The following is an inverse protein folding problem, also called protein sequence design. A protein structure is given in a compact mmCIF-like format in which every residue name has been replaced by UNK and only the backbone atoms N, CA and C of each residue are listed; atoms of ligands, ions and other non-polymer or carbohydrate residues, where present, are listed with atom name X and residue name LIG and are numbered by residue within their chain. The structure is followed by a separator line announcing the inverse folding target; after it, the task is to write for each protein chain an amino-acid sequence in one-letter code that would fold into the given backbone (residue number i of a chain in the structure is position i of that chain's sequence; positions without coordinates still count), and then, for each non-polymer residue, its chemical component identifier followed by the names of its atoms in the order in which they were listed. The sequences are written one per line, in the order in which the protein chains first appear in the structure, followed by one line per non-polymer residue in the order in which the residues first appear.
data_IF_474947998371
#
_entry.id   IF_474947998371
#
_cell.length_a   1.000
_cell.length_b   1.000
_cell.length_c   1.000
_cell.angle_alpha   90.00
_cell.angle_beta   90.00
_cell.angle_gamma   90.00
#
_symmetry.space_group_name_H-M   'P 1'
#
loop_
_entity.id
_entity.type
_entity.pdbx_description
1 polymer ?
#
# COMPACT_ATOMS: atom_id res chain seq x y z
N UNK A 1 31.74 -28.66 78.29
CA UNK A 1 30.67 -29.42 76.80
C UNK A 1 30.13 -28.54 76.09
N UNK A 2 31.17 -28.41 74.85
CA UNK A 2 30.43 -27.65 73.47
C UNK A 2 29.21 -28.06 72.60
N UNK A 3 28.44 -27.36 72.76
CA UNK A 3 27.70 -27.38 71.81
C UNK A 3 28.25 -27.02 70.27
N UNK A 4 28.47 -27.46 69.13
CA UNK A 4 28.96 -27.06 68.07
C UNK A 4 27.39 -26.70 67.32
N UNK A 5 27.33 -25.30 66.63
CA UNK A 5 26.49 -25.40 65.59
C UNK A 5 26.51 -25.29 64.73
N UNK A 6 25.46 -25.86 63.72
CA UNK A 6 25.56 -26.42 62.75
C UNK A 6 24.77 -25.17 61.20
N UNK A 7 25.41 -24.58 60.83
CA UNK A 7 25.31 -23.65 59.55
C UNK A 7 24.83 -24.43 58.36
N UNK A 8 23.47 -23.84 58.41
CA UNK A 8 23.02 -24.49 56.94
C UNK A 8 22.47 -23.47 55.86
N UNK A 9 24.06 -23.60 54.77
CA UNK A 9 23.31 -22.93 53.48
C UNK A 9 22.61 -22.92 52.60
N UNK A 10 21.71 -22.21 52.60
CA UNK A 10 20.36 -22.20 51.48
C UNK A 10 21.04 -21.55 50.23
N UNK A 11 21.89 -22.65 49.45
CA UNK A 11 22.11 -22.49 47.74
C UNK A 11 20.55 -22.29 47.39
N UNK A 12 20.47 -20.59 47.25
CA UNK A 12 19.79 -20.05 46.08
C UNK A 12 19.96 -20.41 44.93
N UNK A 13 19.32 -21.03 43.91
CA UNK A 13 19.76 -21.92 42.39
C UNK A 13 18.91 -20.55 41.91
N UNK A 14 19.33 -19.93 41.25
CA UNK A 14 18.43 -18.78 40.27
C UNK A 14 18.29 -19.49 38.58
N UNK A 15 17.20 -19.89 38.51
CA UNK A 15 17.27 -20.64 36.87
C UNK A 15 16.71 -19.50 36.15
N UNK A 16 17.64 -19.24 35.64
CA UNK A 16 17.74 -18.13 34.22
C UNK A 16 16.76 -18.96 33.03
N UNK A 17 15.77 -18.75 32.98
CA UNK A 17 15.45 -18.87 31.80
C UNK A 17 15.53 -18.11 30.47
N UNK A 18 16.43 -18.65 29.94
CA UNK A 18 16.63 -18.17 28.33
C UNK A 18 15.74 -18.13 27.35
N UNK A 19 14.87 -17.07 27.31
CA UNK A 19 13.46 -17.49 26.08
C UNK A 19 14.53 -17.10 24.96
N UNK A 20 14.29 -18.23 24.09
CA UNK A 20 14.93 -18.02 22.41
C UNK A 20 14.17 -17.46 21.80
N UNK A 21 14.04 -16.19 21.61
CA UNK A 21 13.03 -15.84 20.82
C UNK A 21 13.33 -16.05 19.24
N UNK A 22 12.59 -17.19 18.81
CA UNK A 22 13.07 -17.61 17.54
C UNK A 22 12.46 -16.44 16.25
N UNK A 23 13.73 -16.21 15.93
CA UNK A 23 13.32 -15.05 15.15
C UNK A 23 12.63 -15.67 13.71
N UNK A 24 11.23 -15.90 13.62
CA UNK A 24 10.46 -16.42 12.58
C UNK A 24 11.11 -15.64 10.84
N UNK A 25 11.94 -16.36 10.63
CA UNK A 25 12.49 -16.12 9.21
C UNK A 25 11.20 -16.41 8.40
N UNK A 26 10.52 -14.76 7.78
CA UNK A 26 9.25 -15.42 6.89
C UNK A 26 9.88 -15.79 5.42
N UNK A 27 9.99 -16.69 4.93
CA UNK A 27 9.95 -16.87 3.60
C UNK A 27 9.06 -15.88 2.20
N UNK A 28 10.17 -15.40 1.93
CA UNK A 28 9.47 -14.66 0.88
C UNK A 28 8.24 -15.29 -0.26
N UNK A 29 6.94 -15.07 -0.08
CA UNK A 29 6.10 -15.48 -1.06
C UNK A 29 5.93 -14.60 -2.15
N UNK A 30 6.49 -15.51 -3.43
CA UNK A 30 6.44 -14.54 -4.44
C UNK A 30 4.66 -15.38 -5.36
N UNK A 31 3.82 -13.99 -5.92
CA UNK A 31 2.48 -13.90 -6.70
C UNK A 31 2.45 -13.42 -7.56
N UNK A 32 1.90 -14.32 -8.70
CA UNK A 32 2.09 -13.96 -10.15
C UNK A 32 0.91 -14.13 -10.84
N UNK A 33 -0.14 -14.35 -10.16
CA UNK A 33 -1.76 -14.81 -9.82
C UNK A 33 -2.74 -13.69 -9.44
N UNK A 34 -3.91 -12.99 -10.08
CA UNK A 34 -4.60 -12.72 -9.65
C UNK A 34 -5.05 -13.27 -8.09
N UNK A 35 -4.94 -12.29 -7.27
CA UNK A 35 -5.48 -12.75 -5.84
C UNK A 35 -5.28 -12.09 -4.73
N UNK A 36 -5.97 -11.67 -3.79
CA UNK A 36 -5.76 -11.23 -2.41
C UNK A 36 -5.78 -12.00 -1.66
N UNK A 37 -4.63 -11.63 0.06
CA UNK A 37 -4.60 -12.76 0.87
C UNK A 37 -4.22 -11.58 2.15
N UNK A 38 -3.75 -12.16 3.14
CA UNK A 38 -2.63 -11.69 4.41
C UNK A 38 -1.36 -12.17 4.37
N UNK A 39 -0.73 -11.00 4.49
CA UNK A 39 0.79 -12.00 5.07
C UNK A 39 1.27 -10.69 6.13
N UNK A 40 1.88 -11.31 7.13
CA UNK A 40 2.63 -10.66 7.96
C UNK A 40 1.91 -9.80 8.35
N UNK A 41 0.76 -9.98 8.93
CA UNK A 41 -0.67 -8.77 9.08
C UNK A 41 -1.04 -7.69 8.63
N UNK A 42 -0.53 -7.75 7.15
CA UNK A 42 -1.30 -6.55 6.11
C UNK A 42 -1.59 -7.77 5.03
N UNK A 43 -2.99 -7.01 5.32
CA UNK A 43 -4.06 -7.75 3.16
C UNK A 43 -2.75 -6.69 2.51
N UNK A 44 -2.95 -8.13 1.29
CA UNK A 44 -2.55 -7.35 0.01
C UNK A 44 -3.32 -7.77 -1.21
N UNK A 45 -3.13 -7.34 -2.02
CA UNK A 45 -4.11 -7.31 -3.80
C UNK A 45 -3.04 -7.29 -4.17
N UNK A 46 -3.14 -8.49 -5.51
CA UNK A 46 -2.28 -8.62 -6.40
C UNK A 46 -3.42 -8.53 -7.96
N UNK A 47 -3.43 -7.94 -9.10
CA UNK A 47 -4.07 -7.78 -10.17
C UNK A 47 -3.02 -7.68 -11.18
N UNK A 48 -3.71 -8.62 -12.16
CA UNK A 48 -3.27 -8.67 -13.63
C UNK A 48 -3.94 -8.82 -14.81
N UNK A 49 -4.24 -7.84 -15.54
CA UNK A 49 -4.98 -8.22 -16.53
C UNK A 49 -4.20 -8.86 -17.80
N UNK A 50 -3.45 -8.78 -18.43
CA UNK A 50 -2.42 -9.37 -19.13
C UNK A 50 -1.00 -8.86 -19.43
N UNK A 51 -0.18 -9.78 -19.96
CA UNK A 51 1.36 -9.53 -20.03
C UNK A 51 1.74 -10.54 -18.68
N UNK A 52 2.99 -9.79 -17.92
CA UNK A 52 3.86 -10.82 -17.00
C UNK A 52 4.00 -9.93 -15.93
N UNK A 53 3.76 -9.93 -14.66
CA UNK A 53 4.65 -9.46 -13.72
C UNK A 53 4.45 -10.68 -12.30
N UNK A 54 4.81 -10.20 -11.45
CA UNK A 54 4.84 -10.66 -9.89
C UNK A 54 4.96 -9.81 -9.06
N UNK A 55 4.69 -10.26 -7.90
CA UNK A 55 4.83 -9.47 -6.40
C UNK A 55 5.82 -10.45 -5.56
N UNK A 56 6.48 -9.95 -5.08
CA UNK A 56 7.61 -10.73 -4.11
C UNK A 56 6.95 -10.15 -2.63
N UNK A 57 6.50 -11.16 -1.86
CA UNK A 57 5.75 -10.37 -0.10
C UNK A 57 7.13 -10.94 0.56
N UNK A 58 7.15 -10.03 1.51
CA UNK A 58 8.55 -10.43 2.34
C UNK A 58 7.92 -9.46 3.26
N UNK A 59 8.77 -10.48 4.57
CA UNK A 59 8.12 -9.55 5.93
C UNK A 59 9.13 -9.10 6.55
N UNK A 60 10.03 -8.76 5.67
CA UNK A 60 10.63 -7.70 6.61
C UNK A 60 10.17 -6.05 7.23
N UNK A 61 10.87 -5.41 7.82
CA UNK A 61 10.56 -4.14 7.90
C UNK A 61 9.09 -4.08 8.43
N UNK A 62 8.91 -4.82 9.75
CA UNK A 62 7.84 -4.65 9.93
C UNK A 62 6.49 -5.66 8.87
N UNK A 63 6.40 -6.04 8.13
CA UNK A 63 5.37 -6.82 7.37
C UNK A 63 5.10 -6.68 6.23
N UNK A 64 4.77 -5.16 6.38
CA UNK A 64 4.41 -4.22 5.05
C UNK A 64 5.17 -3.98 3.74
N UNK A 65 6.43 -4.48 3.64
CA UNK A 65 7.41 -4.78 2.61
C UNK A 65 6.84 -5.87 1.23
N UNK A 66 6.78 -5.03 0.20
CA UNK A 66 6.72 -6.19 -1.07
C UNK A 66 7.50 -5.36 -2.36
N UNK A 67 7.67 -5.91 -3.21
CA UNK A 67 8.40 -6.00 -4.60
C UNK A 67 7.42 -5.87 -5.83
N UNK A 68 7.94 -5.46 -6.63
CA UNK A 68 6.92 -6.30 -8.45
C UNK A 68 7.74 -5.80 -9.08
N UNK A 69 7.72 -6.92 -10.30
CA UNK A 69 8.42 -6.91 -11.43
C UNK A 69 7.18 -6.92 -12.76
N UNK A 70 7.48 -6.28 -13.34
CA UNK A 70 5.97 -6.10 -14.62
C UNK A 70 6.76 -5.43 -16.11
N UNK A 71 5.88 -6.53 -17.18
CA UNK A 71 6.30 -6.47 -18.41
C UNK A 71 4.51 -6.78 -18.97
N UNK A 72 4.24 -5.68 -19.28
CA UNK A 72 2.49 -5.84 -19.74
C UNK A 72 2.95 -5.63 -21.08
N UNK A 73 3.69 -5.47 -22.29
CA UNK A 73 3.58 -5.26 -23.36
C UNK A 73 2.63 -3.91 -23.79
N UNK A 74 1.26 -3.79 -24.51
CA UNK A 74 0.96 -2.49 -25.03
C UNK A 74 -0.58 -1.90 -24.10
N UNK A 75 -0.96 -3.07 -24.15
CA UNK A 75 -2.67 -2.63 -22.82
C UNK A 75 -2.77 -3.61 -21.60
N UNK A 76 -1.80 -3.91 -21.21
CA UNK A 76 -1.88 -4.83 -19.75
C UNK A 76 -1.37 -4.63 -18.81
N UNK A 77 -2.60 -4.54 -17.66
CA UNK A 77 -2.74 -3.44 -16.47
C UNK A 77 -2.33 -4.79 -15.04
N UNK A 78 -1.57 -3.42 -14.24
CA UNK A 78 -1.50 -5.06 -13.01
C UNK A 78 -1.60 -3.66 -12.41
N UNK A 79 -2.13 -4.04 -10.96
CA UNK A 79 -1.96 -3.71 -9.58
C UNK A 79 -1.61 -4.32 -8.52
N UNK A 80 -0.81 -3.90 -7.55
CA UNK A 80 -0.26 -4.61 -6.66
C UNK A 80 -0.36 -4.14 -5.20
N UNK A 81 -0.17 -4.77 -3.98
CA UNK A 81 0.38 -3.50 -3.34
C UNK A 81 -0.09 -4.45 -1.79
N UNK A 82 -0.02 -3.71 -0.49
CA UNK A 82 0.18 -4.31 0.47
C UNK A 82 -0.48 -2.94 1.34
N UNK A 83 -1.35 -3.48 2.66
CA UNK A 83 -2.11 -2.87 3.48
C UNK A 83 -3.12 -2.87 4.44
N UNK A 84 -4.26 -2.39 4.43
CA UNK A 84 -5.38 -2.64 4.93
C UNK A 84 -6.75 -3.61 4.84
N UNK A 85 -7.56 -4.28 5.06
CA UNK A 85 -9.16 -4.74 4.77
C UNK A 85 -9.69 -5.09 5.86
N UNK A 86 -10.82 -4.33 6.17
CA UNK A 86 -10.94 -3.17 5.62
C UNK A 86 -10.00 -1.64 5.70
N UNK A 87 -10.02 -0.90 4.35
CA UNK A 87 -9.58 0.23 4.95
C UNK A 87 -10.33 1.47 6.16
N UNK A 88 -9.48 2.56 5.80
CA UNK A 88 -10.43 3.67 6.66
C UNK A 88 -10.35 4.67 5.75
N UNK A 89 -11.02 5.73 6.34
CA UNK A 89 -11.04 7.60 5.66
C UNK A 89 -10.00 8.27 6.70
N UNK A 90 -9.62 7.52 7.63
CA UNK A 90 -8.75 8.93 8.45
C UNK A 90 -7.60 8.16 8.76
N UNK A 91 -7.09 7.11 7.98
CA UNK A 91 -5.73 6.53 7.92
C UNK A 91 -4.68 7.61 7.45
N UNK A 92 -3.83 7.76 8.43
CA UNK A 92 -2.22 8.28 7.80
C UNK A 92 -1.44 6.90 7.44
N UNK A 93 -0.70 6.84 6.67
CA UNK A 93 -0.13 5.93 6.21
C UNK A 93 1.29 6.59 5.61
N UNK A 94 2.00 5.96 6.28
CA UNK A 94 3.20 5.87 6.38
C UNK A 94 4.60 4.66 5.29
N UNK A 95 4.97 5.22 4.82
CA UNK A 95 5.58 4.32 3.18
C UNK A 95 7.27 4.85 2.85
N UNK A 96 7.97 3.91 2.61
CA UNK A 96 9.05 4.34 1.68
C UNK A 96 9.51 3.43 0.41
N UNK A 97 9.87 4.10 -0.43
CA UNK A 97 10.11 3.52 -1.77
C UNK A 97 11.46 3.37 -2.10
N UNK A 98 12.33 1.97 -1.67
CA UNK A 98 13.63 1.97 -1.95
C UNK A 98 14.06 1.85 -3.43
N UNK A 99 13.04 1.36 -4.46
CA UNK A 99 13.04 1.63 -5.82
C UNK A 99 11.71 1.83 -6.32
N UNK A 100 11.57 2.75 -7.40
CA UNK A 100 10.71 2.71 -8.40
C UNK A 100 10.73 2.90 -9.77
N UNK A 101 10.98 2.03 -10.23
CA UNK A 101 11.19 2.07 -11.73
C UNK A 101 10.06 2.49 -12.69
N UNK A 102 8.91 3.19 -12.84
CA UNK A 102 7.64 3.10 -13.22
C UNK A 102 7.24 2.79 -14.61
N UNK A 103 8.65 3.06 -15.67
CA UNK A 103 8.48 2.69 -17.28
C UNK A 103 7.93 4.13 -17.60
N UNK A 104 7.41 3.91 -18.54
CA UNK A 104 6.35 4.84 -19.88
C UNK A 104 5.14 5.22 -18.92
N UNK A 105 4.58 4.54 -18.13
CA UNK A 105 3.49 4.47 -17.76
C UNK A 105 3.42 3.47 -16.55
N UNK A 106 4.03 3.96 -15.12
CA UNK A 106 3.75 3.48 -13.62
C UNK A 106 3.55 4.07 -12.56
N UNK A 107 3.05 4.30 -11.79
CA UNK A 107 2.31 5.38 -10.60
C UNK A 107 2.28 4.19 -9.32
N UNK A 108 2.89 4.96 -8.23
CA UNK A 108 2.72 4.57 -7.03
C UNK A 108 2.11 5.17 -6.22
N UNK A 109 0.63 4.96 -5.52
CA UNK A 109 -0.45 5.18 -4.97
C UNK A 109 -0.94 4.81 -3.78
N UNK A 110 -1.47 5.14 -2.80
CA UNK A 110 -2.73 4.88 -1.71
C UNK A 110 -3.43 4.58 -2.66
N UNK A 111 -4.41 3.59 -2.85
CA UNK A 111 -5.15 2.56 -3.92
C UNK A 111 -6.25 2.34 -3.16
N UNK A 112 -7.23 2.29 -3.54
CA UNK A 112 -8.78 1.07 -2.62
C UNK A 112 -9.91 1.51 -3.09
N UNK A 113 -10.82 0.59 -2.80
CA UNK A 113 -11.88 0.89 -3.43
C UNK A 113 -13.18 1.24 -1.64
N UNK A 114 -14.42 1.69 -2.54
CA UNK A 114 -15.39 1.62 -1.38
C UNK A 114 -16.37 1.21 -2.29
N UNK A 115 -17.45 0.95 -1.31
CA UNK A 115 -18.99 0.44 -1.97
C UNK A 115 -19.84 1.18 -1.54
N UNK A 116 -21.08 1.76 -2.33
CA UNK A 116 -22.01 2.31 -1.83
C UNK A 116 -22.13 3.94 -2.02
N UNK A 117 -21.40 4.85 -2.88
CA UNK A 117 -21.23 3.89 -4.41
C UNK A 117 -20.05 3.31 -3.96
N UNK A 118 -19.78 2.64 -6.09
CA UNK A 118 -18.53 1.95 -6.14
C UNK A 118 -17.80 2.71 -6.45
N UNK A 119 -16.67 2.88 -5.55
CA UNK A 119 -15.45 3.60 -5.98
C UNK A 119 -14.20 3.08 -6.24
N UNK A 120 -13.28 3.85 -7.19
CA UNK A 120 -11.56 3.42 -7.20
C UNK A 120 -11.36 4.37 -6.55
N UNK A 121 -10.42 4.31 -6.14
CA UNK A 121 -9.62 5.40 -5.68
C UNK A 121 -7.88 5.36 -5.45
N UNK A 122 -7.45 6.82 -5.81
CA UNK A 122 -6.24 6.79 -5.81
C UNK A 122 -5.57 7.88 -5.29
N UNK A 123 -4.92 8.20 -4.21
CA UNK A 123 -3.69 9.52 -4.57
C UNK A 123 -2.17 9.05 -4.58
N UNK A 124 -1.88 9.52 -5.96
CA UNK A 124 -0.97 9.08 -6.33
C UNK A 124 0.47 9.95 -6.58
N UNK A 125 1.18 9.61 -5.34
CA UNK A 125 2.48 9.92 -4.94
C UNK A 125 3.54 10.18 -6.19
N UNK A 126 3.94 9.61 -6.97
CA UNK A 126 5.08 9.29 -8.12
C UNK A 126 4.34 8.73 -9.00
N UNK A 127 4.66 9.46 -10.07
CA UNK A 127 4.36 8.14 -11.40
C UNK A 127 5.03 8.31 -12.73
N UNK A 128 5.57 7.75 -13.54
CA UNK A 128 6.35 7.74 -15.11
C UNK A 128 5.74 9.12 -15.94
N UNK A 129 6.41 9.30 -16.83
CA UNK A 129 6.27 10.17 -17.83
C UNK A 129 4.79 10.37 -18.23
N UNK A 130 4.01 9.58 -17.76
CA UNK A 130 2.34 9.83 -18.22
C UNK A 130 2.16 10.08 -17.05
N UNK A 131 1.26 11.10 -17.00
CA UNK A 131 0.60 11.91 -15.99
C UNK A 131 -0.87 10.85 -16.17
N UNK A 132 -0.93 10.68 -14.52
CA UNK A 132 -2.55 9.50 -14.55
C UNK A 132 -3.50 10.66 -14.42
N UNK A 133 -5.11 10.93 -14.33
CA UNK A 133 -5.62 9.52 -15.05
C UNK A 133 -5.32 9.76 -16.22
N UNK A 134 -4.64 10.71 -17.20
CA UNK A 134 -4.93 10.79 -18.50
C UNK A 134 -5.90 11.04 -19.09
N UNK A 135 -5.87 10.93 -20.60
CA UNK A 135 -7.79 11.05 -21.46
C UNK A 135 -7.55 12.18 -21.58
N UNK A 136 -7.25 13.22 -21.14
CA UNK A 136 -7.96 14.82 -21.28
C UNK A 136 -8.61 15.38 -19.89
N UNK A 137 -8.59 14.52 -19.08
CA UNK A 137 -9.12 14.63 -17.24
C UNK A 137 -9.16 16.68 -17.00
N UNK A 138 -10.14 16.87 -16.98
CA UNK A 138 -10.27 18.03 -16.69
C UNK A 138 -10.27 18.21 -15.00
N UNK A 139 -9.21 18.68 -14.17
CA UNK A 139 -8.92 19.10 -12.99
C UNK A 139 -10.20 19.76 -12.25
N UNK A 140 -10.71 19.09 -10.97
CA UNK A 140 -11.90 19.81 -10.31
C UNK A 140 -10.87 20.67 -9.33
N UNK A 141 -9.97 20.53 -9.17
CA UNK A 141 -9.47 21.64 -7.98
C UNK A 141 -7.93 21.01 -7.61
N UNK A 142 -7.22 21.57 -6.61
CA UNK A 142 -6.39 21.03 -5.92
C UNK A 142 -6.52 20.60 -4.24
N UNK A 143 -5.72 19.78 -3.85
CA UNK A 143 -5.39 19.18 -2.30
C UNK A 143 -4.15 19.52 -1.74
N UNK A 144 -3.38 21.02 -0.99
CA UNK A 144 -2.24 20.80 -0.74
C UNK A 144 -1.95 19.81 0.80
N UNK A 145 -1.04 19.12 0.81
CA UNK A 145 -1.22 18.27 2.27
C UNK A 145 0.22 17.19 1.75
N UNK A 146 0.58 16.80 3.26
CA UNK A 146 1.89 16.01 2.98
C UNK A 146 3.21 16.43 2.33
N UNK A 147 3.16 18.03 2.33
CA UNK A 147 4.38 18.84 1.98
C UNK A 147 4.47 18.61 -0.01
N UNK A 148 3.03 18.92 -0.33
CA UNK A 148 2.56 18.92 -1.89
C UNK A 148 1.84 19.39 -2.03
N UNK A 149 1.46 19.59 -3.63
CA UNK A 149 0.02 19.76 -3.70
C UNK A 149 -0.66 18.84 -5.03
N UNK A 150 -1.45 18.12 -5.03
CA UNK A 150 -2.41 17.43 -6.07
C UNK A 150 -3.44 17.98 -6.59
N UNK A 151 -3.66 17.20 -7.90
CA UNK A 151 -4.98 17.87 -8.42
C UNK A 151 -5.23 16.79 -8.49
N UNK A 152 -7.42 17.27 -8.34
CA UNK A 152 -7.75 16.37 -8.07
C UNK A 152 -9.36 15.99 -9.67
N UNK A 153 -9.17 14.62 -9.80
CA UNK A 153 -9.79 14.35 -10.74
C UNK A 153 -10.73 13.56 -10.50
N UNK A 154 -12.17 13.74 -11.04
CA UNK A 154 -13.59 12.27 -11.06
C UNK A 154 -13.86 12.11 -12.52
N UNK A 155 -13.60 10.41 -12.61
CA UNK A 155 -13.28 9.92 -14.15
C UNK A 155 -14.59 8.37 -13.98
N UNK A 156 -15.36 8.70 -14.84
CA UNK A 156 -16.22 7.12 -15.11
C UNK A 156 -15.47 6.37 -16.12
N UNK A 157 -15.49 5.17 -15.44
CA UNK A 157 -14.89 4.09 -15.93
C UNK A 157 -15.93 2.64 -15.90
N UNK A 158 -15.99 1.88 -16.94
CA UNK A 158 -16.03 0.18 -16.74
C UNK A 158 -15.58 -0.57 -17.34
N UNK A 159 -15.36 -1.79 -16.41
CA UNK A 159 -14.41 -3.07 -16.34
C UNK A 159 -14.08 -3.58 -15.37
N UNK A 160 -13.52 -4.64 -15.20
CA UNK A 160 -13.28 -4.78 -14.04
C UNK A 160 -12.97 -4.20 -12.26
N UNK A 161 -13.94 -4.88 -11.55
CA UNK A 161 -13.95 -4.20 -10.30
C UNK A 161 -14.11 -5.02 -9.11
N UNK A 162 -13.82 -4.53 -8.07
CA UNK A 162 -14.30 -5.62 -6.73
C UNK A 162 -15.85 -6.26 -6.88
N UNK A 163 -16.45 -5.85 -7.30
CA UNK A 163 -18.18 -6.53 -7.19
C UNK A 163 -18.26 -7.28 -8.66
N UNK A 164 -17.19 -7.48 -9.61
CA UNK A 164 -17.02 -8.34 -10.84
C UNK A 164 -16.85 -7.79 -12.05
N UNK A 165 -17.31 -6.91 -12.73
CA UNK A 165 -17.15 -6.30 -14.35
C UNK A 165 -18.89 -5.17 -14.34
N UNK A 166 -18.48 -4.00 -14.70
CA UNK A 166 -19.30 -3.35 -14.77
C UNK A 166 -18.96 -1.82 -14.51
N UNK A 167 -19.87 -0.52 -14.48
CA UNK A 167 -19.49 0.64 -14.18
C UNK A 167 -18.93 0.91 -12.90
N UNK A 168 -18.31 1.84 -12.84
CA UNK A 168 -17.62 2.59 -11.48
C UNK A 168 -17.14 3.57 -11.97
N UNK A 169 -17.00 4.48 -10.36
CA UNK A 169 -16.05 5.72 -10.76
C UNK A 169 -14.64 5.98 -10.09
N UNK A 170 -13.97 6.56 -10.71
CA UNK A 170 -12.47 6.50 -9.77
C UNK A 170 -12.08 8.41 -9.55
N UNK A 171 -11.61 8.35 -8.68
CA UNK A 171 -11.35 9.53 -7.66
C UNK A 171 -9.90 9.74 -7.71
N UNK A 172 -9.00 10.75 -8.18
CA UNK A 172 -8.10 10.81 -8.34
C UNK A 172 -7.35 11.87 -7.27
N UNK A 173 -6.71 11.55 -6.65
CA UNK A 173 -5.56 13.06 -6.29
C UNK A 173 -4.28 12.55 -6.90
N UNK A 174 -3.89 13.81 -8.05
CA UNK A 174 -2.28 13.24 -8.40
C UNK A 174 -1.34 14.11 -7.99
N UNK A 175 -0.78 13.82 -7.45
CA UNK A 175 0.75 14.80 -7.03
C UNK A 175 1.19 15.47 -8.25
N UNK A 176 1.14 17.15 -7.75
CA UNK A 176 2.43 17.63 -9.11
C UNK A 176 3.85 17.57 -9.23
N UNK A 177 4.29 17.14 -8.07
CA UNK A 177 5.80 16.36 -8.34
C UNK A 177 6.02 15.00 -7.79
N UNK A 178 6.94 14.52 -8.05
CA UNK A 178 7.27 13.09 -7.72
C UNK A 178 7.82 13.19 -6.28
N UNK A 179 7.73 11.89 -5.48
CA UNK A 179 8.13 12.14 -4.07
C UNK A 179 9.99 11.15 -4.66
N UNK A 180 10.58 11.89 -3.34
CA UNK A 180 12.12 11.32 -2.86
C UNK A 180 11.87 9.77 -2.97
N UNK A 181 12.80 8.70 -3.73
CA UNK A 181 12.73 7.37 -3.41
C UNK A 181 14.25 7.80 -1.91
N UNK A 182 13.58 6.33 -1.50
CA UNK A 182 14.75 5.94 -0.13
C UNK A 182 14.31 6.87 0.93
N UNK A 183 13.62 7.16 0.79
CA UNK A 183 12.92 8.20 2.02
C UNK A 183 11.75 8.01 2.24
N UNK A 184 11.19 8.18 4.07
CA UNK A 184 9.75 7.98 4.43
C UNK A 184 8.95 8.95 4.05
N UNK A 185 7.49 8.50 3.30
CA UNK A 185 6.78 9.79 3.19
C UNK A 185 5.46 9.46 3.73
N UNK A 186 4.56 10.44 3.79
CA UNK A 186 3.25 10.37 4.84
C UNK A 186 2.12 10.38 3.33
N UNK A 187 1.14 9.63 3.55
CA UNK A 187 -0.29 10.30 3.32
C UNK A 187 -1.17 10.37 4.23
N UNK A 188 -1.94 11.49 4.29
CA UNK A 188 -2.96 11.89 5.12
C UNK A 188 -4.09 11.53 4.75
N UNK A 189 -4.61 10.41 4.43
CA UNK A 189 -5.83 10.24 3.51
C UNK A 189 -7.24 11.04 3.81
N UNK A 190 -7.40 11.07 4.98
CA UNK A 190 -8.42 11.96 5.20
C UNK A 190 -8.51 13.46 4.41
N UNK A 191 -7.18 14.39 4.48
CA UNK A 191 -7.59 15.73 3.80
C UNK A 191 -7.89 15.34 2.46
N UNK A 192 -7.60 13.81 1.66
CA UNK A 192 -7.85 14.21 0.36
C UNK A 192 -9.50 13.34 0.48
N UNK A 193 -9.64 13.07 1.05
CA UNK A 193 -11.37 12.35 1.56
C UNK A 193 -12.09 13.47 1.79
N UNK A 194 -11.54 14.85 2.43
CA UNK A 194 -12.34 16.38 2.79
C UNK A 194 -12.15 16.88 1.39
N UNK A 195 -11.04 16.74 0.72
CA UNK A 195 -11.27 17.54 -0.59
C UNK A 195 -12.42 16.62 -1.73
N UNK A 196 -11.75 15.82 -1.50
CA UNK A 196 -12.89 15.11 -2.80
C UNK A 196 -14.20 15.55 -2.32
N UNK A 197 -14.67 15.12 -1.13
CA UNK A 197 -15.99 15.29 -0.56
C UNK A 197 -16.43 17.06 -0.78
N UNK A 198 -15.61 17.80 -0.88
CA UNK A 198 -15.89 19.73 -1.41
C UNK A 198 -16.29 19.49 -3.08
N UNK A 199 -15.80 18.75 -3.50
CA UNK A 199 -16.15 18.66 -5.16
C UNK A 199 -17.50 17.27 -5.29
N UNK A 200 -18.19 16.94 -4.10
CA UNK A 200 -19.09 16.49 -4.08
C UNK A 200 -19.23 14.44 -4.50
N UNK A 201 -17.40 14.56 -4.29
CA UNK A 201 -17.10 12.94 -4.50
C UNK A 201 -16.84 12.39 -2.96
N UNK A 202 -17.93 11.86 -2.62
CA UNK A 202 -18.37 11.06 -1.44
C UNK A 202 -17.71 9.80 -1.33
N UNK A 203 -17.13 9.46 -0.88
CA UNK A 203 -16.43 7.86 -0.63
C UNK A 203 -17.78 7.19 -0.09
N UNK A 204 -18.13 5.73 0.08
CA UNK A 204 -18.77 4.72 0.82
C UNK A 204 -18.32 3.87 1.65
N UNK A 205 -18.86 2.62 1.59
CA UNK A 205 -18.16 1.63 2.90
C UNK A 205 -16.98 1.32 2.09
N UNK A 206 -15.80 1.53 3.33
CA UNK A 206 -14.45 1.04 2.74
C UNK A 206 -14.55 -0.11 2.66
N UNK A 207 -14.05 -0.61 1.24
CA UNK A 207 -13.07 -1.89 1.01
C UNK A 207 -11.73 -1.63 1.32
N UNK A 208 -10.78 -2.82 0.17
CA UNK A 208 -9.40 -2.47 1.02
C UNK A 208 -8.74 -1.01 0.89
N UNK A 209 -7.79 -0.99 1.10
CA UNK A 209 -6.91 -0.08 1.07
C UNK A 209 -5.09 -0.48 1.29
N UNK A 210 -4.57 -0.09 0.19
CA UNK A 210 -2.93 -0.36 -0.06
C UNK A 210 -2.38 0.50 -0.60
N UNK A 211 -1.00 0.39 -0.04
CA UNK A 211 -0.16 1.50 -0.69
C UNK A 211 0.32 0.72 -1.99
N UNK A 212 0.09 0.77 -3.18
CA UNK A 212 -0.01 0.32 -4.64
C UNK A 212 1.05 0.87 -4.83
N UNK A 213 1.72 -0.58 -5.96
CA UNK A 213 2.29 -0.42 -7.45
C UNK A 213 1.26 -0.44 -8.45
N UNK A 214 1.26 0.44 -9.75
CA UNK A 214 0.25 0.28 -10.71
C UNK A 214 1.24 0.24 -12.18
N UNK A 215 1.15 -0.08 -12.84
CA UNK A 215 2.02 -0.27 -14.33
C UNK A 215 0.66 -1.13 -15.58
N UNK A 216 0.37 0.32 -16.41
CA UNK A 216 -0.72 -0.16 -17.55
C UNK A 216 0.68 0.23 -19.09
N UNK A 217 0.60 -0.90 -19.81
CA UNK A 217 1.34 -1.03 -21.28
C UNK A 217 2.74 -0.54 -21.37
N UNK A 218 3.52 -1.14 -19.86
CA UNK A 218 4.92 -0.73 -19.47
C UNK A 218 5.55 -1.94 -18.75
N UNK A 219 6.80 -1.40 -18.95
CA UNK A 219 7.49 -2.24 -17.88
C UNK A 219 8.41 -1.67 -16.89
N UNK A 220 8.39 -2.26 -15.56
CA UNK A 220 9.13 -1.62 -14.28
C UNK A 220 9.10 -2.62 -13.60
N UNK A 221 9.70 -1.92 -12.58
CA UNK A 221 9.55 -2.33 -10.90
C UNK A 221 9.39 -1.58 -9.87
N UNK A 222 9.13 -2.07 -8.68
CA UNK A 222 9.10 -1.54 -7.16
C UNK A 222 9.67 -1.94 -6.19
N UNK A 223 10.02 -1.22 -4.97
CA UNK A 223 9.93 -2.14 -3.92
C UNK A 223 9.63 -1.13 -2.55
N UNK A 224 8.37 -1.29 -1.93
CA UNK A 224 8.12 -0.60 -1.35
C UNK A 224 7.71 -1.19 0.02
N UNK A 225 7.96 -0.66 1.09
CA UNK A 225 7.19 -0.78 2.02
C UNK A 225 6.59 0.52 3.00
N UNK A 226 5.51 -0.26 3.52
CA UNK A 226 4.10 0.53 4.35
C UNK A 226 3.88 0.33 5.75
N UNK A 227 3.57 1.20 6.48
CA UNK A 227 2.88 1.01 7.81
C UNK A 227 2.12 2.16 8.39
N UNK A 228 1.16 1.74 8.85
CA UNK A 228 0.40 2.92 9.74
C UNK A 228 0.80 3.62 10.69
N UNK A 229 0.98 4.49 10.76
CA UNK A 229 0.97 5.99 11.39
C UNK A 229 0.31 6.00 12.53
N UNK A 230 -1.18 6.04 11.82
CA UNK A 230 -2.48 6.44 12.86
C UNK A 230 -3.69 5.84 12.13
N UNK A 231 -4.85 5.86 12.74
CA UNK A 231 -6.18 5.75 12.25
C UNK A 231 -6.83 7.69 12.41
#
# INVERSE_FOLDING_TARGET
MELKGLSKTIGLLVLTLLFFASAQQSNAQTVCSNQTGTNNGFFYSFFLSSGSACMTLTGNFGGGNYSTTWSLGSSGDMVAGKGWNPGSTTKVVGYNTGNFSPGSNGYLALYGWSTSPLVEYYVVDSHGPFTPPGGGAQSLGTVSTDGGTYNIYKVSKSGPNILGNGPFTQYWSVRTSNRSQGVNNTITFNNHVRAWASHGMNLGTMNYQIMATEGFGSNGSSNVTTWQISN
#
